data_IF_248257844622
#
_entry.id   IF_248257844622
#
_cell.length_a   1.000
_cell.length_b   1.000
_cell.length_c   1.000
_cell.angle_alpha   90.00
_cell.angle_beta   90.00
_cell.angle_gamma   90.00
#
_symmetry.space_group_name_H-M   'P 1'
#
loop_
_entity.id
_entity.type
_entity.pdbx_description
1 polymer ?
#
# COMPACT_ATOMS: atom_id res chain seq x y z
N UNK A 1 -5.34 -4.53 11.96
CA UNK A 1 -6.67 -4.40 11.49
C UNK A 1 -7.31 -3.00 12.24
N UNK A 2 -7.07 -2.61 13.55
CA UNK A 2 -8.19 -1.91 14.06
C UNK A 2 -7.56 -0.09 13.69
N UNK A 3 -6.50 0.02 13.22
CA UNK A 3 -6.29 2.10 12.88
C UNK A 3 -6.52 2.18 11.57
N UNK A 4 -6.79 1.57 10.76
CA UNK A 4 -6.97 2.06 9.24
C UNK A 4 -9.03 2.18 9.36
N UNK A 5 -9.56 1.44 10.10
CA UNK A 5 -10.88 1.60 10.43
C UNK A 5 -11.07 3.10 11.17
N UNK A 6 -10.27 3.19 11.87
CA UNK A 6 -10.44 4.60 13.08
C UNK A 6 -10.04 5.60 12.46
N UNK A 7 -9.59 5.92 11.59
CA UNK A 7 -9.35 7.06 10.80
C UNK A 7 -10.30 7.46 9.49
N UNK A 8 -10.34 6.03 8.98
CA UNK A 8 -11.44 5.99 7.77
C UNK A 8 -12.44 6.35 8.33
N UNK A 9 -13.36 5.94 9.16
CA UNK A 9 -14.18 6.10 9.82
C UNK A 9 -14.52 7.77 9.84
N UNK A 10 -13.99 8.53 10.79
CA UNK A 10 -13.58 9.79 11.29
C UNK A 10 -13.81 10.98 9.79
N UNK A 11 -13.24 10.41 8.45
CA UNK A 11 -13.23 11.16 7.65
C UNK A 11 -14.08 11.39 6.73
N UNK A 12 -14.28 9.88 6.78
CA UNK A 12 -15.89 9.30 5.95
C UNK A 12 -16.94 9.90 6.92
N UNK A 13 -17.35 9.95 8.39
CA UNK A 13 -18.65 10.32 9.07
C UNK A 13 -18.17 11.85 9.01
N UNK A 14 -17.30 12.32 8.59
CA UNK A 14 -17.50 13.95 8.82
C UNK A 14 -17.45 14.20 7.22
N UNK A 15 -17.38 13.47 6.17
CA UNK A 15 -17.66 13.73 5.08
C UNK A 15 -19.27 13.32 4.55
N UNK A 16 -19.81 12.09 5.51
CA UNK A 16 -20.74 12.06 5.41
C UNK A 16 -21.94 12.69 5.91
N UNK A 17 -21.65 13.06 7.17
CA UNK A 17 -22.46 14.16 7.85
C UNK A 17 -22.74 15.61 7.41
N UNK A 18 -21.58 16.05 6.77
CA UNK A 18 -21.39 17.21 6.20
C UNK A 18 -22.47 17.01 5.05
N UNK A 19 -22.58 15.97 3.81
CA UNK A 19 -23.27 15.66 2.91
C UNK A 19 -24.56 15.48 2.77
N UNK A 20 -24.70 14.17 3.74
CA UNK A 20 -26.17 13.65 3.87
C UNK A 20 -27.49 13.67 5.17
N UNK A 21 -26.75 14.76 6.29
CA UNK A 21 -27.27 14.66 7.29
C UNK A 21 -27.51 13.58 8.56
N UNK A 22 -27.83 13.54 9.22
CA UNK A 22 -28.56 12.34 10.55
C UNK A 22 -29.77 11.80 10.23
N UNK A 23 -30.11 11.59 9.07
CA UNK A 23 -31.63 10.76 9.40
C UNK A 23 -30.89 9.77 7.96
N UNK A 24 -30.20 9.89 7.20
CA UNK A 24 -29.56 9.07 6.17
C UNK A 24 -28.12 8.07 6.40
N UNK A 25 -27.63 8.30 7.28
CA UNK A 25 -26.15 8.07 7.67
C UNK A 25 -25.85 6.36 8.34
N UNK A 26 -26.99 5.81 8.98
CA UNK A 26 -26.75 4.63 9.31
C UNK A 26 -27.40 3.42 8.05
N UNK A 27 -27.66 3.63 7.00
CA UNK A 27 -28.33 2.95 5.82
C UNK A 27 -27.20 3.14 4.81
N UNK A 28 -26.34 4.30 4.59
CA UNK A 28 -25.19 4.41 3.70
C UNK A 28 -23.67 4.78 4.14
N UNK A 29 -23.51 4.49 5.08
CA UNK A 29 -22.70 4.58 6.00
C UNK A 29 -21.86 2.73 5.04
N UNK A 30 -22.31 1.74 4.96
CA UNK A 30 -21.80 0.63 4.87
C UNK A 30 -21.73 0.89 3.41
N UNK A 31 -22.66 0.91 2.37
CA UNK A 31 -22.28 1.33 1.36
C UNK A 31 -21.30 2.13 0.46
N UNK A 32 -21.22 2.94 1.01
CA UNK A 32 -19.78 4.43 1.45
C UNK A 32 -18.68 3.69 1.36
N UNK A 33 -17.96 2.77 2.46
CA UNK A 33 -17.24 1.89 2.92
C UNK A 33 -17.05 1.07 2.12
N UNK A 34 -18.04 0.19 1.39
CA UNK A 34 -17.65 -0.63 0.58
C UNK A 34 -16.81 -0.01 -0.61
N UNK A 35 -17.74 1.34 -1.11
CA UNK A 35 -17.18 2.40 -2.20
C UNK A 35 -15.57 2.50 -2.12
N UNK A 36 -15.32 3.04 -0.86
CA UNK A 36 -14.20 3.10 -0.73
C UNK A 36 -13.33 2.22 -0.80
N UNK A 37 -13.22 1.16 -0.19
CA UNK A 37 -12.44 -0.24 -0.19
C UNK A 37 -12.66 -0.77 -1.73
N UNK A 38 -13.30 -0.61 -2.44
CA UNK A 38 -13.37 -0.82 -4.01
C UNK A 38 -12.35 -0.38 -4.53
N UNK A 39 -12.18 1.23 -4.50
CA UNK A 39 -11.61 2.42 -5.02
C UNK A 39 -10.11 1.87 -4.43
N UNK A 40 -9.65 1.75 -2.86
CA UNK A 40 -8.65 1.16 -2.69
C UNK A 40 -7.79 -0.26 -3.36
N UNK A 41 -8.93 -0.94 -3.48
CA UNK A 41 -7.95 -2.24 -4.46
C UNK A 41 -8.04 -1.72 -5.14
N UNK A 42 -8.49 -1.00 -6.54
CA UNK A 42 -8.55 -1.16 -8.04
C UNK A 42 -7.44 -0.05 -8.31
N UNK A 43 -7.46 1.40 -7.58
CA UNK A 43 -6.50 2.71 -7.88
C UNK A 43 -5.84 2.41 -6.59
N UNK A 44 -6.16 2.50 -5.57
CA UNK A 44 -5.29 2.46 -4.36
C UNK A 44 -4.87 4.25 -4.16
N UNK A 45 -5.29 4.71 -4.18
CA UNK A 45 -5.59 6.04 -4.18
C UNK A 45 -7.12 7.15 -4.28
N UNK A 46 -7.49 8.08 -3.63
CA UNK A 46 -8.70 8.83 -3.95
C UNK A 46 -9.83 8.28 -3.31
N UNK A 47 -9.89 7.32 -2.60
CA UNK A 47 -10.50 7.08 -1.67
C UNK A 47 -11.54 7.93 -0.69
N UNK A 48 -11.09 9.07 -0.37
CA UNK A 48 -11.37 10.49 0.05
C UNK A 48 -12.45 11.13 -0.80
N UNK A 49 -11.87 10.80 -2.09
CA UNK A 49 -12.68 11.88 -3.23
C UNK A 49 -13.83 11.11 -3.76
N UNK A 50 -13.81 9.65 -3.96
CA UNK A 50 -14.53 9.61 -4.23
C UNK A 50 -16.17 9.10 -3.48
N UNK A 51 -15.89 8.83 -1.82
CA UNK A 51 -16.70 9.37 -1.36
C UNK A 51 -17.21 10.65 -0.88
N UNK A 52 -16.66 11.45 -1.11
CA UNK A 52 -17.38 12.96 -1.09
C UNK A 52 -18.21 13.09 -2.79
N UNK A 53 -17.91 12.61 -3.92
CA UNK A 53 -18.59 12.98 -4.78
C UNK A 53 -19.84 11.61 -4.36
N UNK A 54 -19.54 10.72 -4.22
CA UNK A 54 -20.91 10.16 -4.05
C UNK A 54 -21.91 10.65 -3.30
N UNK A 55 -21.67 10.99 -1.97
CA UNK A 55 -22.67 12.10 -1.17
C UNK A 55 -22.95 13.44 -1.85
N UNK A 56 -21.76 13.61 -2.70
CA UNK A 56 -22.41 14.78 -3.06
C UNK A 56 -23.61 14.93 -4.99
N UNK A 57 -23.33 13.76 -5.30
CA UNK A 57 -24.27 13.08 -6.56
C UNK A 57 -25.34 12.60 -5.63
N UNK A 58 -25.74 12.36 -4.45
CA UNK A 58 -26.69 11.28 -3.75
C UNK A 58 -27.46 12.61 -3.12
N UNK A 59 -27.09 13.88 -2.67
CA UNK A 59 -27.63 15.09 -2.29
C UNK A 59 -28.34 15.64 -3.50
N UNK A 60 -27.68 15.56 -5.07
CA UNK A 60 -28.41 15.73 -6.14
C UNK A 60 -29.59 15.47 -6.43
N UNK A 61 -29.34 14.08 -6.26
CA UNK A 61 -30.20 12.87 -6.43
C UNK A 61 -31.90 13.56 -5.74
N UNK A 62 -31.12 13.42 -3.99
CA UNK A 62 -32.36 13.96 -3.44
C UNK A 62 -33.17 15.01 -3.85
N UNK A 63 -32.84 15.96 -4.16
CA UNK A 63 -32.62 17.49 -4.83
C UNK A 63 -33.82 17.34 -6.12
N UNK A 64 -33.31 16.09 -7.21
CA UNK A 64 -33.72 15.77 -8.12
C UNK A 64 -35.06 14.96 -8.38
N UNK A 65 -34.99 14.06 -6.85
CA UNK A 65 -36.46 13.13 -6.21
C UNK A 65 -37.64 13.67 -6.42
N UNK A 66 -37.36 14.88 -5.47
CA UNK A 66 -37.96 15.73 -4.88
C UNK A 66 -39.18 16.64 -5.71
N UNK A 67 -38.34 16.41 -7.28
CA UNK A 67 -39.03 17.66 -8.27
C UNK A 67 -39.66 16.54 -9.41
N UNK A 68 -39.55 14.96 -9.18
CA UNK A 68 -39.97 13.93 -9.89
C UNK A 68 -38.82 13.74 -10.87
N UNK A 69 -37.87 13.51 -11.14
CA UNK A 69 -37.31 13.29 -12.13
C UNK A 69 -36.10 12.18 -12.07
N UNK A 70 -36.04 11.33 -13.09
CA UNK A 70 -35.11 9.85 -12.84
C UNK A 70 -33.78 10.16 -13.81
N UNK A 71 -32.32 10.05 -13.27
CA UNK A 71 -31.01 10.38 -14.03
C UNK A 71 -30.71 9.30 -14.55
N UNK A 72 -30.09 9.60 -16.16
CA UNK A 72 -29.03 8.25 -16.77
C UNK A 72 -28.17 9.31 -17.48
N UNK A 73 -26.74 8.99 -17.33
CA UNK A 73 -25.79 10.19 -17.93
C UNK A 73 -24.74 9.37 -18.14
N UNK A 74 -23.95 9.46 -19.81
CA UNK A 74 -22.91 8.98 -20.11
C UNK A 74 -21.91 9.86 -19.81
N UNK A 75 -20.37 9.22 -19.99
CA UNK A 75 -19.07 10.14 -19.73
C UNK A 75 -18.32 9.57 -20.99
N UNK A 76 -17.18 10.98 -21.09
CA UNK A 76 -16.33 10.68 -22.67
C UNK A 76 -14.37 11.25 -21.27
N UNK A 77 -14.34 10.69 -22.99
CA UNK A 77 -12.22 10.78 -21.98
C UNK A 77 -11.77 12.28 -22.49
N UNK A 78 -10.75 12.33 -21.27
CA UNK A 78 -10.00 13.82 -21.51
C UNK A 78 -8.49 13.16 -20.76
N UNK A 79 -8.14 11.89 -21.40
CA UNK A 79 -6.56 11.55 -20.86
C UNK A 79 -5.29 12.04 -21.70
N UNK A 80 -4.42 12.38 -21.12
CA UNK A 80 -3.35 12.72 -22.13
C UNK A 80 -2.42 11.29 -21.67
N UNK A 81 -1.95 11.00 -22.32
CA UNK A 81 -1.01 9.37 -22.91
C UNK A 81 0.12 9.97 -22.60
N UNK A 82 0.66 9.01 -21.52
CA UNK A 82 2.13 9.26 -20.69
C UNK A 82 2.97 8.35 -21.47
N UNK A 83 4.52 7.85 -21.52
CA UNK A 83 5.09 7.26 -22.09
C UNK A 83 6.24 6.50 -20.50
N UNK A 84 6.43 5.35 -20.28
CA UNK A 84 6.80 5.06 -19.11
C UNK A 84 8.50 4.91 -19.35
N UNK A 85 8.75 4.91 -20.24
CA UNK A 85 10.44 5.74 -20.26
C UNK A 85 10.72 7.14 -19.77
N UNK A 86 9.33 7.58 -19.71
CA UNK A 86 9.47 9.28 -18.97
C UNK A 86 9.49 9.24 -17.07
N UNK A 87 10.67 8.72 -16.98
CA UNK A 87 10.95 9.29 -15.44
C UNK A 87 10.47 10.49 -14.95
N UNK A 88 10.51 11.51 -15.21
CA UNK A 88 10.54 12.63 -14.91
C UNK A 88 8.81 12.92 -14.69
N UNK A 89 8.00 12.65 -15.56
CA UNK A 89 6.72 12.55 -15.61
C UNK A 89 6.07 11.51 -14.19
N UNK A 90 6.59 10.37 -14.44
CA UNK A 90 6.50 9.58 -13.34
C UNK A 90 7.23 9.89 -11.99
N UNK A 91 8.27 10.60 -12.03
CA UNK A 91 8.18 11.05 -10.38
C UNK A 91 7.34 12.09 -9.96
N UNK A 92 7.08 13.26 -11.07
CA UNK A 92 5.63 14.20 -10.57
C UNK A 92 4.58 13.64 -9.89
N UNK A 93 4.08 12.56 -10.72
CA UNK A 93 3.01 12.16 -10.39
C UNK A 93 3.05 11.07 -9.09
N UNK A 94 3.88 10.57 -8.59
CA UNK A 94 3.94 9.88 -7.56
C UNK A 94 4.66 11.08 -6.39
N UNK A 95 5.72 11.73 -6.39
CA UNK A 95 5.19 13.41 -5.53
C UNK A 95 4.28 13.71 -5.53
N UNK A 96 3.14 14.10 -6.74
CA UNK A 96 2.30 14.82 -5.98
C UNK A 96 1.02 13.70 -5.00
N UNK A 97 1.50 12.27 -5.31
CA UNK A 97 0.42 11.57 -4.33
C UNK A 97 0.85 11.60 -2.70
N UNK A 98 2.01 11.98 -2.46
CA UNK A 98 3.29 12.23 -1.34
C UNK A 98 2.93 13.49 -0.53
N UNK A 99 2.33 14.47 -1.47
CA UNK A 99 2.90 15.59 -1.19
C UNK A 99 1.86 16.20 0.24
N UNK A 100 0.55 15.01 0.09
CA UNK A 100 -0.37 15.38 1.61
C UNK A 100 0.02 14.77 2.82
N UNK A 101 0.54 13.37 2.05
CA UNK A 101 1.26 12.68 3.44
C UNK A 101 2.59 13.69 4.34
N UNK A 102 2.24 14.42 4.99
CA UNK A 102 3.37 15.08 6.20
C UNK A 102 3.79 14.13 7.16
N UNK A 103 4.89 13.20 7.05
CA UNK A 103 5.42 12.58 7.97
C UNK A 103 6.90 12.43 8.99
N UNK A 104 6.84 13.55 9.89
CA UNK A 104 7.68 13.98 10.81
C UNK A 104 9.12 12.79 11.27
N UNK A 105 10.13 13.00 11.10
CA UNK A 105 10.91 12.48 11.51
C UNK A 105 12.50 11.96 11.13
N UNK A 106 13.15 11.16 11.39
CA UNK A 106 14.16 10.10 10.58
C UNK A 106 13.93 9.49 9.78
N UNK A 107 13.02 9.85 8.61
CA UNK A 107 12.67 9.15 7.26
C UNK A 107 13.78 8.82 6.47
N UNK A 108 14.47 10.26 6.42
CA UNK A 108 15.58 10.41 5.55
C UNK A 108 16.38 9.15 5.47
N UNK A 109 16.99 8.27 6.46
CA UNK A 109 17.32 6.98 6.58
C UNK A 109 16.65 5.81 5.55
N UNK A 110 15.92 5.62 4.86
CA UNK A 110 14.82 4.95 4.32
C UNK A 110 15.72 5.30 2.89
N UNK A 111 15.99 3.74 2.74
CA UNK A 111 16.94 3.65 2.07
C UNK A 111 16.55 2.01 1.36
N UNK A 112 16.53 2.19 -0.48
CA UNK A 112 16.47 1.04 -1.26
C UNK A 112 17.91 0.04 -1.00
N UNK A 113 17.18 -0.93 -0.40
CA UNK A 113 18.40 -2.14 -0.59
C UNK A 113 18.03 -3.35 -1.71
N UNK A 114 19.32 -2.93 -2.54
CA UNK A 114 19.40 -4.00 -3.75
C UNK A 114 19.51 -5.80 -2.75
N UNK A 115 18.71 -5.99 -2.79
CA UNK A 115 18.49 -7.50 -2.40
C UNK A 115 17.49 -7.46 -1.48
N UNK A 116 17.24 -8.78 -0.06
CA UNK A 116 16.27 -8.79 0.72
C UNK A 116 16.46 -8.43 1.81
N UNK A 117 15.73 -7.57 2.57
CA UNK A 117 15.22 -6.84 3.97
C UNK A 117 14.70 -8.10 4.66
N UNK A 118 15.15 -8.74 6.06
CA UNK A 118 14.23 -9.98 7.11
C UNK A 118 14.31 -8.79 8.42
N UNK A 119 13.43 -9.00 8.58
CA UNK A 119 12.62 -8.01 10.64
C UNK A 119 13.29 -9.01 11.18
N UNK A 120 13.27 -10.64 11.08
CA UNK A 120 13.59 -11.26 11.76
C UNK A 120 14.85 -11.86 12.26
N UNK A 121 15.08 -11.53 13.72
CA UNK A 121 16.58 -11.68 14.50
C UNK A 121 17.62 -12.85 13.98
N UNK A 122 19.09 -12.91 13.77
CA UNK A 122 19.55 -14.09 14.34
C UNK A 122 19.46 -14.90 15.23
N UNK A 123 19.19 -16.55 15.45
CA UNK A 123 19.59 -17.04 16.52
C UNK A 123 21.00 -16.86 16.62
N UNK A 124 21.51 -16.12 17.70
CA UNK A 124 22.70 -16.41 18.54
C UNK A 124 22.74 -17.18 19.47
N UNK A 125 21.91 -18.24 19.61
CA UNK A 125 21.62 -19.22 20.63
C UNK A 125 22.68 -20.22 21.04
N UNK A 126 23.09 -20.51 19.35
CA UNK A 126 24.08 -21.71 19.50
C UNK A 126 25.65 -20.89 19.55
N UNK A 127 26.22 -19.62 19.17
CA UNK A 127 27.11 -19.28 18.68
C UNK A 127 27.28 -18.85 17.47
N UNK A 128 26.30 -19.09 16.71
CA UNK A 128 26.06 -18.91 14.98
C UNK A 128 26.58 -17.34 14.80
N UNK A 129 26.82 -17.66 13.57
CA UNK A 129 27.40 -16.32 12.84
C UNK A 129 26.72 -15.05 12.43
N UNK A 130 26.60 -14.14 12.86
CA UNK A 130 25.99 -12.61 12.19
C UNK A 130 26.09 -12.67 11.24
N UNK A 131 27.52 -12.94 10.40
CA UNK A 131 27.75 -12.42 9.31
C UNK A 131 28.23 -13.44 8.01
N UNK A 132 27.99 -13.74 7.05
CA UNK A 132 28.43 -14.85 5.96
C UNK A 132 28.32 -14.34 4.62
N UNK A 133 29.45 -14.70 4.79
CA UNK A 133 29.92 -14.21 3.13
C UNK A 133 29.74 -15.55 1.84
N UNK A 134 29.14 -15.24 0.86
CA UNK A 134 29.24 -15.95 -0.36
C UNK A 134 28.19 -17.26 0.12
N UNK A 135 26.85 -16.87 0.99
CA UNK A 135 25.89 -17.53 1.34
C UNK A 135 25.02 -18.41 0.79
N UNK A 136 25.03 -19.66 0.69
CA UNK A 136 24.06 -20.64 -0.28
C UNK A 136 22.54 -20.50 1.06
N UNK A 137 21.47 -20.11 0.65
CA UNK A 137 20.19 -19.56 1.57
C UNK A 137 19.27 -21.07 1.09
N UNK A 138 18.83 -22.08 2.50
CA UNK A 138 17.71 -22.57 2.23
C UNK A 138 16.53 -22.48 3.14
N UNK A 139 15.41 -22.46 2.60
CA UNK A 139 14.40 -22.11 3.04
C UNK A 139 13.70 -23.69 3.69
N UNK A 140 13.21 -23.87 5.19
CA UNK A 140 12.78 -24.86 5.73
C UNK A 140 11.54 -24.57 6.49
N UNK A 141 10.40 -25.04 5.47
CA UNK A 141 8.99 -25.27 5.95
C UNK A 141 8.47 -26.20 6.76
N UNK A 142 9.00 -26.78 7.00
CA UNK A 142 8.43 -28.06 8.04
C UNK A 142 8.93 -27.59 9.48
N UNK A 143 8.39 -28.06 10.49
CA UNK A 143 8.42 -27.81 11.79
C UNK A 143 9.67 -29.10 12.49
N UNK A 144 11.18 -28.72 12.45
CA UNK A 144 11.97 -29.13 13.24
C UNK A 144 11.79 -29.86 15.09
N UNK A 145 10.22 -29.74 14.76
CA UNK A 145 9.89 -30.11 16.85
C UNK A 145 9.72 -31.92 16.81
N UNK A 146 9.75 -32.09 17.83
CA UNK A 146 9.65 -33.42 18.57
C UNK A 146 8.65 -33.88 18.13
N UNK A 147 8.58 -35.47 17.11
CA UNK A 147 7.47 -36.27 17.57
C UNK A 147 7.75 -36.71 19.13
N UNK A 148 5.94 -36.69 19.75
CA UNK A 148 6.18 -36.82 21.20
C UNK A 148 6.94 -38.11 21.99
N UNK A 149 8.26 -39.27 21.20
CA UNK A 149 8.74 -40.09 21.71
C UNK A 149 10.61 -39.78 21.08
N UNK A 150 11.24 -40.08 21.43
CA UNK A 150 12.81 -40.19 21.03
C UNK A 150 13.30 -39.89 20.19
N UNK A 151 12.54 -39.32 18.66
CA UNK A 151 12.64 -39.07 17.61
C UNK A 151 13.35 -37.67 17.50
N UNK A 152 14.06 -36.40 18.09
CA UNK A 152 14.30 -35.44 18.03
C UNK A 152 16.01 -35.35 18.05
N UNK A 153 16.53 -36.68 18.45
CA UNK A 153 17.96 -36.92 17.77
C UNK A 153 17.73 -37.18 16.75
N UNK A 154 17.02 -37.99 15.82
CA UNK A 154 17.06 -38.96 14.75
C UNK A 154 16.78 -37.32 13.70
N UNK A 155 15.97 -36.30 13.94
CA UNK A 155 15.46 -35.44 13.10
C UNK A 155 16.96 -34.62 13.09
N UNK A 156 17.39 -34.14 13.91
CA UNK A 156 18.71 -33.17 14.27
C UNK A 156 19.73 -34.44 13.02
N UNK A 157 19.75 -35.44 13.47
CA UNK A 157 21.13 -36.25 12.83
C UNK A 157 20.73 -36.19 11.41
N UNK A 158 19.29 -36.28 10.84
CA UNK A 158 18.81 -35.93 9.09
C UNK A 158 19.14 -34.45 8.60
N UNK A 159 18.45 -33.71 9.28
CA UNK A 159 18.54 -32.31 9.42
C UNK A 159 20.35 -32.05 8.95
N UNK A 160 21.36 -32.58 10.26
CA UNK A 160 22.47 -32.04 10.35
C UNK A 160 23.45 -32.61 8.61
N UNK A 161 22.99 -33.45 8.64
CA UNK A 161 23.60 -34.75 7.37
C UNK A 161 23.00 -34.30 5.89
N UNK A 162 21.57 -33.34 5.89
CA UNK A 162 21.39 -33.62 4.25
C UNK A 162 22.15 -31.57 3.96
N UNK A 163 21.60 -30.63 5.50
CA UNK A 163 22.27 -29.85 5.18
C UNK A 163 23.79 -29.40 5.09
N UNK A 164 24.35 -30.98 5.89
CA UNK A 164 25.99 -30.11 4.93
C UNK A 164 26.06 -30.66 3.76
N UNK A 165 25.62 -32.05 3.49
CA UNK A 165 25.35 -32.83 2.30
C UNK A 165 25.12 -31.15 1.42
N UNK A 166 24.02 -30.59 1.56
CA UNK A 166 24.04 -29.70 0.73
C UNK A 166 24.78 -27.96 0.98
N UNK A 167 25.58 -28.36 1.30
CA UNK A 167 26.33 -26.84 1.77
C UNK A 167 25.51 -25.65 1.99
N UNK A 168 24.91 -25.14 2.21
CA UNK A 168 24.15 -24.38 3.09
C UNK A 168 24.30 -24.12 4.07
N UNK A 169 24.64 -22.39 3.88
CA UNK A 169 25.30 -21.02 4.81
C UNK A 169 24.44 -20.27 5.73
N UNK A 170 23.18 -20.67 5.49
CA UNK A 170 22.12 -19.66 5.99
C UNK A 170 21.07 -20.60 5.59
N UNK A 171 20.19 -20.61 6.73
CA UNK A 171 19.06 -21.57 7.04
C UNK A 171 17.72 -19.78 7.30
N UNK A 172 16.62 -20.47 6.95
CA UNK A 172 15.00 -19.65 7.17
C UNK A 172 14.17 -20.96 7.76
N UNK A 173 13.85 -20.66 8.67
CA UNK A 173 12.44 -21.01 9.46
C UNK A 173 11.61 -20.94 9.84
N UNK A 174 10.76 -21.19 9.31
CA UNK A 174 9.18 -20.75 9.53
C UNK A 174 8.28 -20.59 11.07
N UNK A 175 8.74 -21.99 11.66
CA UNK A 175 8.56 -21.72 12.62
C UNK A 175 9.78 -22.16 14.11
N UNK A 176 9.30 -20.84 15.15
CA UNK A 176 10.38 -21.16 16.04
C UNK A 176 10.59 -22.76 16.70
N UNK A 177 11.63 -23.22 16.27
CA UNK A 177 12.43 -24.22 16.89
C UNK A 177 13.56 -24.34 17.51
N UNK A 178 13.69 -24.67 18.25
CA UNK A 178 15.69 -24.87 19.17
C UNK A 178 16.00 -25.69 18.02
N UNK A 179 16.60 -25.12 17.19
CA UNK A 179 18.04 -25.37 16.82
C UNK A 179 19.05 -25.44 17.61
N UNK A 180 19.61 -25.89 18.40
CA UNK A 180 21.29 -25.46 18.70
C UNK A 180 21.98 -26.56 17.91
N UNK A 181 22.17 -26.06 17.20
CA UNK A 181 23.02 -26.05 15.80
C UNK A 181 24.26 -25.39 16.33
N UNK A 182 25.20 -26.27 16.92
CA UNK A 182 26.98 -25.93 17.09
C UNK A 182 27.30 -25.69 15.90
N UNK A 183 26.67 -26.10 14.31
CA UNK A 183 26.96 -25.48 13.07
C UNK A 183 27.42 -24.32 13.01
N UNK A 184 28.29 -23.71 12.02
CA UNK A 184 28.79 -22.07 11.81
C UNK A 184 27.77 -22.11 10.50
N UNK A 185 26.54 -22.05 11.15
CA UNK A 185 25.62 -21.92 10.14
C UNK A 185 24.50 -20.24 10.45
N UNK A 186 24.23 -19.42 9.64
CA UNK A 186 23.31 -18.60 10.03
C UNK A 186 21.98 -19.09 10.01
N UNK A 187 21.09 -18.67 11.22
CA UNK A 187 19.71 -19.47 11.12
C UNK A 187 18.83 -18.16 11.25
N UNK A 188 17.94 -17.63 11.09
CA UNK A 188 16.58 -16.93 10.98
C UNK A 188 15.88 -17.94 11.54
N UNK A 189 14.63 -17.42 12.48
CA UNK A 189 13.65 -18.02 12.77
C UNK A 189 12.11 -17.33 12.62
N UNK A 190 11.17 -17.83 12.59
CA UNK A 190 10.10 -17.28 12.63
C UNK A 190 9.82 -15.93 11.62
N UNK A 191 9.93 -16.69 10.06
CA UNK A 191 10.12 -16.37 8.90
C UNK A 191 7.95 -16.63 8.71
N UNK A 192 7.64 -15.64 8.51
CA UNK A 192 5.96 -15.81 8.36
C UNK A 192 5.95 -16.25 7.17
N UNK A 193 4.64 -17.40 7.11
CA UNK A 193 4.32 -17.78 5.89
C UNK A 193 4.17 -17.07 4.10
N UNK A 194 3.61 -16.14 4.58
CA UNK A 194 3.27 -15.42 3.63
C UNK A 194 4.28 -14.77 2.55
N UNK A 195 5.33 -14.50 3.55
CA UNK A 195 6.94 -13.84 3.16
C UNK A 195 7.43 -15.61 2.13
N UNK A 196 7.28 -16.49 2.54
CA UNK A 196 7.58 -17.92 1.96
C UNK A 196 7.70 -17.99 0.39
N UNK A 197 6.56 -17.43 -0.05
CA UNK A 197 6.62 -17.18 -1.51
C UNK A 197 6.84 -16.19 -2.25
N UNK A 198 7.47 -15.06 -1.42
CA UNK A 198 8.38 -13.94 -2.03
C UNK A 198 9.95 -14.40 -2.20
N UNK A 199 10.31 -15.36 -0.48
CA UNK A 199 12.01 -15.47 -0.68
C UNK A 199 12.06 -16.50 -1.10
N UNK A 200 11.09 -17.38 -1.45
CA UNK A 200 11.24 -18.91 -2.81
C UNK A 200 11.70 -18.29 -4.08
N UNK A 201 10.98 -16.75 -4.75
CA UNK A 201 11.37 -16.34 -5.52
C UNK A 201 12.92 -15.33 -6.02
N UNK A 202 13.64 -15.06 -5.14
CA UNK A 202 14.55 -14.19 -4.73
C UNK A 202 15.87 -14.79 -4.10
N UNK A 203 15.26 -16.06 -3.50
CA UNK A 203 16.55 -16.46 -2.67
C UNK A 203 17.36 -18.04 -4.21
N UNK A 204 18.55 -18.16 -3.85
CA UNK A 204 19.15 -19.09 -4.38
C UNK A 204 20.96 -19.18 -3.92
N UNK A 205 21.54 -18.11 -3.91
CA UNK A 205 22.86 -17.44 -3.44
C UNK A 205 22.58 -15.86 -3.54
N UNK A 206 23.13 -15.51 -2.39
CA UNK A 206 23.54 -14.38 -1.65
C UNK A 206 25.00 -14.05 -1.62
N UNK A 207 25.48 -12.85 -1.80
CA UNK A 207 27.49 -12.77 -1.94
C UNK A 207 27.13 -12.08 -0.25
N UNK A 208 26.41 -11.78 0.09
CA UNK A 208 26.40 -11.36 1.67
C UNK A 208 25.31 -11.59 2.59
N UNK A 209 25.36 -11.71 3.44
CA UNK A 209 24.22 -11.98 4.83
C UNK A 209 24.09 -11.28 5.97
N UNK A 210 24.17 -10.39 6.30
CA UNK A 210 24.76 -9.76 7.73
C UNK A 210 23.18 -9.16 8.72
N UNK A 211 23.53 -9.26 9.99
CA UNK A 211 22.98 -8.74 10.69
C UNK A 211 23.34 -7.62 11.08
N UNK A 212 22.79 -5.79 10.83
CA UNK A 212 22.91 -4.72 10.85
C UNK A 212 22.63 -4.36 12.02
N UNK A 213 23.13 -3.67 13.19
CA UNK A 213 21.85 -2.96 14.01
C UNK A 213 22.10 -1.64 13.91
N UNK A 214 21.17 -0.72 13.04
CA UNK A 214 20.97 0.54 13.43
C UNK A 214 20.25 1.35 14.00
N UNK A 215 20.38 2.22 14.61
CA UNK A 215 19.70 2.81 15.94
C UNK A 215 18.60 2.25 16.62
N UNK A 216 19.36 0.81 17.34
CA UNK A 216 18.50 -0.16 18.36
C UNK A 216 17.79 -1.09 17.53
N UNK A 217 17.42 -0.77 16.60
CA UNK A 217 16.78 -1.88 15.41
C UNK A 217 17.63 -3.38 15.06
N UNK A 218 17.72 -4.13 15.03
CA UNK A 218 18.11 -5.09 14.54
C UNK A 218 17.56 -5.62 12.72
N UNK A 219 18.14 -5.45 11.83
CA UNK A 219 17.41 -6.07 10.55
C UNK A 219 18.24 -7.10 9.71
N UNK A 220 18.26 -7.88 9.21
CA UNK A 220 19.11 -9.07 8.59
C UNK A 220 18.82 -8.54 6.94
N UNK A 221 20.48 -8.02 6.36
CA UNK A 221 20.26 -7.15 5.23
C UNK A 221 21.00 -8.84 4.05
N UNK A 222 20.13 -8.94 3.28
CA UNK A 222 20.75 -9.90 2.68
C UNK A 222 21.12 -9.15 1.01
N UNK A 223 22.02 -9.27 0.51
CA UNK A 223 23.26 -8.17 -0.55
C UNK A 223 23.43 -9.30 -1.71
N UNK A 224 23.53 -8.76 -2.73
CA UNK A 224 24.09 -9.33 -3.84
C UNK A 224 23.77 -10.56 -4.18
N UNK A 225 22.14 -10.46 -4.21
CA UNK A 225 21.33 -11.70 -4.79
C UNK A 225 21.97 -12.23 -6.09
N UNK A 226 21.76 -12.81 -6.62
CA UNK A 226 22.50 -13.66 -7.84
C UNK A 226 21.42 -13.37 -8.90
N UNK A 227 19.71 -13.88 -8.50
CA UNK A 227 19.06 -13.85 -8.87
C UNK A 227 17.92 -12.99 -8.02
N UNK A 228 18.17 -11.82 -7.99
CA UNK A 228 16.13 -11.65 -7.39
C UNK A 228 15.44 -11.52 -7.94
N UNK A 229 14.74 -11.88 -8.61
CA UNK A 229 13.95 -11.68 -9.28
C UNK A 229 13.45 -10.59 -10.41
N UNK A 230 12.29 -10.47 -9.77
CA UNK A 230 11.26 -8.89 -9.92
C UNK A 230 10.96 -8.23 -8.19
N UNK A 231 11.93 -8.62 -7.47
CA UNK A 231 11.54 -8.30 -6.09
C UNK A 231 12.71 -7.10 -5.81
N UNK A 232 11.73 -6.07 -5.18
CA UNK A 232 12.74 -5.03 -4.68
C UNK A 232 12.61 -4.93 -2.82
N UNK A 233 13.65 -4.03 -2.40
CA UNK A 233 12.96 -4.10 -0.70
C UNK A 233 13.43 -2.99 -0.57
N UNK A 234 12.58 -1.81 0.21
CA UNK A 234 12.76 -0.82 0.96
C UNK A 234 12.55 -0.70 2.37
N UNK A 235 13.71 -0.63 2.97
CA UNK A 235 13.96 -0.34 4.60
C UNK A 235 13.30 0.91 4.84
N UNK A 236 12.31 0.79 5.11
CA UNK A 236 11.79 2.36 5.84
C UNK A 236 11.46 2.68 7.40
N UNK A 237 12.91 3.77 7.73
CA UNK A 237 12.95 3.89 9.19
C UNK A 237 11.91 5.44 9.61
N UNK A 238 12.00 5.16 10.57
CA UNK A 238 11.06 5.82 11.43
C UNK A 238 11.15 6.19 12.73
N UNK A 239 11.20 7.32 13.45
CA UNK A 239 11.22 7.44 15.06
C UNK A 239 10.63 7.52 16.13
N UNK A 240 9.19 6.63 15.31
CA UNK A 240 7.91 5.72 15.80
C UNK A 240 7.43 5.13 15.46
N UNK A 241 6.59 3.77 16.05
CA UNK A 241 6.33 3.00 15.13
C UNK A 241 4.88 3.50 14.18
N UNK A 242 4.38 4.36 14.82
CA UNK A 242 3.51 4.93 13.82
C UNK A 242 3.53 5.71 12.90
N UNK A 243 4.73 6.29 13.07
CA UNK A 243 5.36 7.07 11.78
C UNK A 243 6.26 5.66 10.84
N UNK A 244 6.63 4.66 11.10
CA UNK A 244 6.60 3.82 10.03
C UNK A 244 5.47 3.22 9.44
N UNK A 245 4.74 2.90 10.16
CA UNK A 245 3.33 2.58 9.72
C UNK A 245 2.77 3.95 8.64
N UNK A 246 2.51 4.79 9.02
CA UNK A 246 2.44 5.63 8.16
C UNK A 246 3.31 5.93 6.90
N UNK A 247 4.87 5.70 6.85
CA UNK A 247 5.80 5.45 5.88
C UNK A 247 5.12 4.16 4.85
N UNK A 248 5.20 3.39 5.93
CA UNK A 248 4.40 1.69 4.09
C UNK A 248 3.60 1.95 4.00
N UNK A 249 2.33 2.71 4.24
CA UNK A 249 0.96 3.17 3.69
C UNK A 249 1.22 3.90 2.60
N UNK A 250 2.59 5.36 3.40
CA UNK A 250 2.69 6.62 1.78
C UNK A 250 3.44 5.70 0.68
N UNK A 251 4.08 4.83 1.30
CA UNK A 251 4.82 4.21 -0.23
C UNK A 251 3.89 3.18 -1.16
N UNK A 252 3.00 2.53 -0.09
CA UNK A 252 1.05 1.88 -1.00
C UNK A 252 0.83 2.86 -1.63
N UNK A 253 0.06 3.48 -1.59
CA UNK A 253 -0.51 4.75 -2.79
C UNK A 253 0.41 5.02 -3.84
N UNK A 254 1.55 5.47 -3.51
CA UNK A 254 2.26 6.07 -4.14
C UNK A 254 2.85 4.66 -5.73
N UNK A 255 3.14 3.22 -4.60
CA UNK A 255 2.94 2.25 -5.53
C UNK A 255 1.75 2.31 -6.74
N UNK A 256 1.04 2.14 -5.99
CA UNK A 256 -0.32 2.23 -6.21
C UNK A 256 -0.40 4.02 -7.69
N UNK A 257 -0.17 4.33 -7.17
CA UNK A 257 -0.54 5.73 -8.60
C UNK A 257 0.59 4.77 -9.84
N UNK A 258 1.77 4.60 -9.40
CA UNK A 258 2.39 3.80 -9.91
C UNK A 258 1.89 2.50 -11.37
N UNK A 259 1.36 1.69 -10.30
CA UNK A 259 1.15 0.93 -10.60
C UNK A 259 -0.66 1.06 -11.94
N UNK A 260 -1.29 2.24 -11.42
CA UNK A 260 -2.29 2.56 -12.23
C UNK A 260 -1.51 3.09 -13.81
N UNK A 261 -0.86 4.21 -13.67
CA UNK A 261 -0.17 4.18 -15.00
C UNK A 261 0.80 3.24 -15.65
N UNK A 262 0.85 2.36 -15.33
CA UNK A 262 1.31 0.96 -15.84
C UNK A 262 0.37 0.53 -16.75
N UNK A 263 -1.03 0.17 -16.07
CA UNK A 263 -2.18 -0.59 -16.34
C UNK A 263 -2.58 0.25 -17.53
N UNK A 264 -2.65 1.67 -17.20
CA UNK A 264 -3.66 2.60 -18.36
C UNK A 264 -2.29 3.98 -18.19
N UNK A 265 -1.82 4.06 -19.40
CA UNK A 265 -0.82 4.65 -20.05
C UNK A 265 -1.83 6.16 -20.10
N UNK A 266 -2.15 6.96 -19.15
CA UNK A 266 -3.27 7.72 -19.52
C UNK A 266 -3.48 8.92 -17.69
N UNK A 267 -2.86 9.68 -17.88
CA UNK A 267 -2.66 10.90 -17.02
C UNK A 267 -3.60 12.25 -17.49
N UNK A 268 -4.35 12.81 -15.79
CA UNK A 268 -5.17 13.47 -16.18
C UNK A 268 -4.59 14.80 -15.22
N UNK A 269 -4.74 15.88 -15.55
CA UNK A 269 -4.56 17.00 -14.53
C UNK A 269 -5.17 16.73 -13.76
N UNK A 270 -4.50 16.87 -12.06
CA UNK A 270 -5.01 17.11 -10.90
C UNK A 270 -5.55 18.37 -10.45
N UNK A 271 -6.25 18.65 -9.02
CA UNK A 271 -6.32 19.38 -8.23
C UNK A 271 -7.75 20.18 -8.55
N UNK A 272 -8.52 19.37 -8.93
CA UNK A 272 -9.90 20.07 -9.48
C UNK A 272 -10.14 20.41 -11.36
N UNK A 273 -9.01 20.51 -11.80
CA UNK A 273 -9.47 20.64 -13.13
C UNK A 273 -10.29 19.63 -13.95
N UNK A 274 -9.94 18.31 -13.55
CA UNK A 274 -10.85 17.26 -14.55
C UNK A 274 -12.51 17.97 -14.17
N UNK A 275 -13.06 18.31 -12.73
CA UNK A 275 -14.11 18.45 -11.77
C UNK A 275 -14.98 19.50 -12.96
N UNK A 276 -13.97 20.95 -12.70
CA UNK A 276 -14.40 22.04 -13.16
C UNK A 276 -14.40 22.02 -15.03
N UNK A 277 -13.96 20.99 -15.49
CA UNK A 277 -14.01 21.07 -16.75
C UNK A 277 -14.93 20.62 -17.03
N UNK A 278 -15.45 19.67 -16.63
CA UNK A 278 -16.84 18.64 -16.94
C UNK A 278 -17.59 19.32 -16.28
N UNK A 279 -17.64 20.28 -15.65
CA UNK A 279 -18.78 20.54 -15.08
C UNK A 279 -19.35 22.04 -16.21
N UNK A 280 -17.84 22.62 -16.99
CA UNK A 280 -17.84 23.21 -17.95
C UNK A 280 -18.89 22.88 -19.21
N UNK A 281 -18.29 21.54 -19.94
CA UNK A 281 -18.64 21.30 -20.45
C UNK A 281 -20.12 20.48 -20.86
N UNK A 282 -20.48 19.98 -19.68
CA UNK A 282 -22.18 19.67 -19.34
C UNK A 282 -23.02 21.45 -19.17
N UNK A 283 -22.50 22.38 -18.56
CA UNK A 283 -23.43 23.53 -18.58
C UNK A 283 -23.46 23.93 -19.66
N UNK A 284 -22.44 24.07 -21.14
CA UNK A 284 -22.24 24.12 -22.43
C UNK A 284 -23.49 23.20 -22.84
N UNK A 285 -23.32 21.54 -22.47
CA UNK A 285 -24.61 20.64 -23.48
C UNK A 285 -25.78 21.22 -23.34
N UNK A 286 -26.19 21.36 -21.72
CA UNK A 286 -26.99 21.66 -20.76
C UNK A 286 -28.04 22.55 -22.23
N UNK A 287 -27.50 23.90 -22.84
CA UNK A 287 -28.03 24.68 -23.64
C UNK A 287 -28.93 24.19 -24.54
N UNK A 288 -28.45 23.09 -25.26
CA UNK A 288 -28.92 22.12 -26.13
C UNK A 288 -30.25 21.22 -25.96
N UNK A 289 -30.23 20.37 -24.41
CA UNK A 289 -31.10 20.03 -23.63
C UNK A 289 -32.93 20.45 -23.27
N UNK A 290 -33.77 19.80 -23.57
CA UNK A 290 -35.09 20.03 -23.37
C UNK A 290 -34.91 19.94 -21.50
N UNK A 291 -35.79 20.93 -21.16
CA UNK A 291 -36.15 21.42 -19.93
C UNK A 291 -36.10 20.81 -18.66
N UNK A 292 -36.06 19.30 -18.62
CA UNK A 292 -36.29 18.29 -18.03
C UNK A 292 -34.97 17.87 -17.56
N UNK A 293 -34.15 17.59 -18.46
CA UNK A 293 -32.70 17.41 -18.89
C UNK A 293 -31.63 18.30 -18.46
N UNK A 294 -31.52 19.50 -18.62
CA UNK A 294 -31.26 20.68 -18.29
C UNK A 294 -30.97 20.71 -16.61
N UNK A 295 -32.25 20.25 -15.97
CA UNK A 295 -32.59 20.29 -14.54
C UNK A 295 -31.28 19.21 -13.84
N UNK A 296 -31.22 18.00 -14.60
CA UNK A 296 -30.38 16.94 -14.35
C UNK A 296 -28.98 17.22 -14.49
N UNK A 297 -28.61 17.60 -15.52
CA UNK A 297 -27.29 17.83 -15.63
C UNK A 297 -26.90 19.37 -15.09
N UNK A 298 -27.62 20.27 -14.84
CA UNK A 298 -27.31 21.46 -13.70
C UNK A 298 -26.93 20.52 -12.10
N UNK A 299 -27.48 19.88 -11.70
CA UNK A 299 -27.76 19.21 -10.59
C UNK A 299 -26.22 18.08 -10.56
N UNK A 300 -26.18 17.62 -11.60
CA UNK A 300 -24.76 17.06 -11.30
C UNK A 300 -23.42 18.05 -12.04
N UNK A 301 -23.72 19.17 -12.65
CA UNK A 301 -22.10 19.88 -12.68
C UNK A 301 -22.02 20.55 -11.38
N UNK A 302 -23.55 20.78 -10.50
CA UNK A 302 -23.08 21.25 -9.03
C UNK A 302 -22.47 20.98 -8.18
N UNK A 303 -22.71 19.54 -8.22
CA UNK A 303 -21.96 18.40 -7.58
C UNK A 303 -20.75 18.14 -8.00
N UNK A 304 -20.25 18.52 -9.31
CA UNK A 304 -18.63 17.88 -9.25
C UNK A 304 -18.31 19.04 -8.49
N UNK A 305 -18.23 19.90 -8.83
CA UNK A 305 -17.68 21.31 -8.02
C UNK A 305 -17.60 21.35 -6.58
N UNK A 306 -17.88 20.13 -5.68
CA UNK A 306 -17.53 19.79 -4.92
C UNK A 306 -16.00 19.87 -4.28
N UNK A 307 -15.59 19.03 -5.09
CA UNK A 307 -14.22 18.65 -5.21
C UNK A 307 -13.14 19.90 -5.12
N UNK A 308 -13.42 20.99 -6.26
CA UNK A 308 -12.43 21.96 -5.89
C UNK A 308 -13.17 23.16 -4.59
N UNK A 309 -14.20 23.09 -4.17
CA UNK A 309 -14.23 23.67 -3.30
C UNK A 309 -13.77 23.54 -2.38
N UNK A 310 -13.93 21.79 -1.87
CA UNK A 310 -13.77 21.53 -0.34
C UNK A 310 -12.04 21.93 -0.89
N UNK A 311 -11.49 21.43 -1.73
CA UNK A 311 -10.05 21.87 -2.09
C UNK A 311 -9.51 22.97 -1.32
N UNK A 312 -10.17 24.22 -1.99
CA UNK A 312 -10.12 25.55 -1.62
C UNK A 312 -10.50 25.99 -0.15
N UNK A 313 -11.67 25.07 0.50
CA UNK A 313 -11.99 25.38 1.79
C UNK A 313 -10.22 25.02 2.82
N UNK A 314 -10.42 24.07 2.44
CA UNK A 314 -9.14 23.42 3.37
C UNK A 314 -8.10 23.98 2.86
N UNK A 315 -7.65 25.04 1.64
CA UNK A 315 -6.43 25.71 1.92
C UNK A 315 -6.43 26.67 2.61
N UNK A 316 -7.39 27.05 2.31
CA UNK A 316 -7.58 28.80 3.37
C UNK A 316 -8.13 28.42 4.38
N UNK A 317 -7.85 27.36 5.16
CA UNK A 317 -8.35 27.29 6.87
C UNK A 317 -6.94 26.95 7.12
N UNK A 318 -5.70 26.52 6.17
CA UNK A 318 -4.26 26.40 6.40
C UNK A 318 -3.23 27.96 6.75
N UNK A 319 -4.25 28.90 6.19
CA UNK A 319 -3.80 29.64 5.89
C UNK A 319 -3.40 30.86 7.13
N UNK A 320 -4.70 30.59 7.97
CA UNK A 320 -5.24 31.12 9.65
C UNK A 320 -3.94 30.60 10.43
#
# INVERSE_FOLDING_TARGET
MSSMAFSVDATISDAVRTSLGPKGMDKMAEPLVDLSAAQDTEAGAGTTSVVVLAGSLLDAAEKMHQKGMHPTIYFTEMSTPVDLNDRPSLLRAASTSLSSKKVGGTIEDTELIDGVVLNQNVAIAAGGPTRMERAKIAIIQFQLSAPKSDSFIYLLNICKKKIKKANCNVLLIQKSILCDARLNILVIKDVERDEIEFLSKSFGYADLVEESSQSGAKVVRITGVKNPGRTVSILAMGSNSLVVEECERSLHDVLCVVRCLVKKRALISGGGAPEIHFSRLLSQHVQSLRWMEVCCFQAYTDALEVIPTILAENAVACCY
#
